data_IF_240377148843
#
_entry.id   IF_240377148843
#
_cell.length_a   1.000
_cell.length_b   1.000
_cell.length_c   1.000
_cell.angle_alpha   90.00
_cell.angle_beta   90.00
_cell.angle_gamma   90.00
#
_symmetry.space_group_name_H-M   'P 1'
#
loop_
_entity.id
_entity.type
_entity.pdbx_description
1 polymer ?
#
# COMPACT_ATOMS: atom_id res chain seq x y z
N UNK A 1 -27.28 -3.63 16.72
CA UNK A 1 -26.56 -1.85 16.46
C UNK A 1 -26.70 -1.26 15.10
N UNK A 2 -26.89 0.19 15.14
CA UNK A 2 -26.89 0.82 13.59
C UNK A 2 -25.70 1.29 13.35
N UNK A 3 -25.35 0.97 11.76
CA UNK A 3 -24.17 1.25 11.36
C UNK A 3 -24.57 3.07 11.64
N UNK A 4 -22.66 3.77 11.24
CA UNK A 4 -22.84 5.12 11.15
C UNK A 4 -22.12 5.78 10.31
N UNK A 5 -22.12 6.96 9.84
CA UNK A 5 -21.19 7.58 8.98
C UNK A 5 -20.05 8.40 9.43
N UNK A 6 -18.94 7.54 9.52
CA UNK A 6 -17.81 8.45 9.85
C UNK A 6 -17.19 9.35 8.99
N UNK A 7 -16.72 10.48 9.30
CA UNK A 7 -16.63 11.35 8.50
C UNK A 7 -15.11 11.81 8.31
N UNK A 8 -14.33 11.18 9.69
CA UNK A 8 -12.37 11.17 9.91
C UNK A 8 -12.08 10.38 10.03
N UNK A 9 -10.94 9.89 9.56
CA UNK A 9 -9.89 8.61 9.77
C UNK A 9 -10.27 7.59 8.85
N UNK A 10 -9.91 6.58 9.49
CA UNK A 10 -10.24 5.12 8.75
C UNK A 10 -11.79 4.51 9.05
N UNK A 11 -12.58 4.27 8.33
CA UNK A 11 -13.68 3.22 8.09
C UNK A 11 -13.61 2.16 9.00
N UNK A 12 -14.36 1.51 10.13
CA UNK A 12 -14.09 0.56 10.23
C UNK A 12 -15.20 -0.78 9.92
N UNK A 13 -14.87 -1.77 9.50
CA UNK A 13 -15.94 -2.39 8.96
C UNK A 13 -16.99 -2.89 10.32
N UNK A 14 -18.26 -3.40 10.62
CA UNK A 14 -19.23 -3.69 11.15
C UNK A 14 -19.80 -2.47 12.13
N UNK A 15 -18.80 -0.78 12.17
CA UNK A 15 -18.65 -0.17 12.89
C UNK A 15 -19.51 0.96 12.02
N UNK A 16 -18.91 1.12 10.58
CA UNK A 16 -19.33 2.11 9.68
C UNK A 16 -19.94 1.97 8.67
N UNK A 17 -20.71 2.88 7.90
CA UNK A 17 -21.45 2.22 6.92
C UNK A 17 -19.96 2.29 5.52
N UNK A 18 -19.50 0.94 4.93
CA UNK A 18 -18.42 0.95 4.35
C UNK A 18 -19.53 0.87 2.79
N UNK A 19 -18.73 1.97 1.62
CA UNK A 19 -18.86 1.86 0.44
C UNK A 19 -17.70 0.89 0.05
N UNK A 20 -18.07 -0.29 -0.77
CA UNK A 20 -16.89 -0.90 -1.57
C UNK A 20 -15.73 -0.19 -2.56
N UNK A 21 -14.83 -0.05 -1.87
CA UNK A 21 -13.34 0.37 -2.68
C UNK A 21 -13.34 0.52 -4.11
N UNK A 22 -13.67 -0.58 -4.63
CA UNK A 22 -13.14 -1.09 -6.18
C UNK A 22 -14.23 -0.13 -7.43
N UNK A 23 -15.56 -0.04 -7.23
CA UNK A 23 -16.32 0.94 -7.64
C UNK A 23 -15.80 2.57 -7.68
N UNK A 24 -15.09 2.21 -6.89
CA UNK A 24 -14.34 4.13 -6.86
C UNK A 24 -13.35 4.41 -7.80
N UNK A 25 -12.49 3.31 -7.96
CA UNK A 25 -11.23 3.20 -9.24
C UNK A 25 -11.60 1.58 -9.60
N UNK A 26 -12.56 2.32 -10.65
CA UNK A 26 -13.26 1.04 -11.76
C UNK A 26 -12.13 0.42 -12.63
N UNK A 27 -11.50 1.05 -13.10
CA UNK A 27 -9.95 1.29 -14.11
C UNK A 27 -9.09 0.33 -13.18
N UNK A 28 -8.45 0.05 -11.88
CA UNK A 28 -7.47 -0.18 -11.00
C UNK A 28 -7.63 -1.55 -11.42
N UNK A 29 -8.18 -2.89 -11.09
CA UNK A 29 -8.89 -3.63 -11.31
C UNK A 29 -7.96 -3.91 -12.42
N UNK A 30 -8.40 -3.41 -14.00
CA UNK A 30 -7.66 -3.97 -14.97
C UNK A 30 -6.38 -3.18 -15.31
N UNK A 31 -5.75 -2.20 -14.44
CA UNK A 31 -4.39 -1.74 -14.64
C UNK A 31 -3.53 -2.74 -13.46
N UNK A 32 -4.16 -2.94 -12.53
CA UNK A 32 -3.20 -4.12 -12.09
C UNK A 32 -3.10 -5.30 -12.78
N UNK A 33 -4.13 -6.23 -13.58
CA UNK A 33 -4.07 -6.89 -14.44
C UNK A 33 -2.95 -6.79 -15.29
N UNK A 34 -2.87 -5.55 -16.21
CA UNK A 34 -1.80 -5.02 -16.85
C UNK A 34 -0.09 -4.90 -15.89
N UNK A 35 -0.27 -5.09 -15.18
CA UNK A 35 0.94 -5.14 -14.51
C UNK A 35 1.67 -3.87 -14.58
N UNK A 36 0.50 -2.48 -14.86
CA UNK A 36 1.40 -1.73 -15.04
C UNK A 36 1.26 -0.37 -13.32
N UNK A 37 2.17 0.06 -13.26
CA UNK A 37 2.52 1.57 -12.59
C UNK A 37 1.35 2.75 -12.78
N UNK A 38 0.51 3.12 -11.88
CA UNK A 38 -0.64 4.20 -11.99
C UNK A 38 -0.49 4.42 -10.62
N UNK A 39 -0.90 5.98 -11.02
CA UNK A 39 -0.77 7.63 -10.02
C UNK A 39 -2.70 8.03 -9.70
N UNK A 40 -2.87 7.84 -8.97
CA UNK A 40 -4.54 7.93 -8.85
C UNK A 40 -4.38 9.08 -7.93
N UNK A 41 -4.79 10.50 -8.93
CA UNK A 41 -5.06 11.74 -8.72
C UNK A 41 -6.32 11.74 -7.99
N UNK A 42 -6.46 12.70 -7.07
CA UNK A 42 -7.94 13.22 -6.34
C UNK A 42 -8.15 13.89 -5.06
N UNK A 43 -9.11 14.53 -5.09
CA UNK A 43 -9.09 16.08 -4.54
C UNK A 43 -8.98 15.68 -2.99
N UNK A 44 -8.40 17.02 -2.51
CA UNK A 44 -8.30 16.72 -0.66
C UNK A 44 -9.44 16.29 0.11
N UNK A 45 -9.87 15.52 1.15
CA UNK A 45 -10.76 14.86 2.10
C UNK A 45 -11.48 13.97 1.36
N UNK A 46 -11.42 13.63 0.02
CA UNK A 46 -12.33 12.45 -0.48
C UNK A 46 -12.12 11.20 -0.13
N UNK A 47 -12.08 10.63 1.42
CA UNK A 47 -11.29 9.44 1.45
C UNK A 47 -9.95 8.67 0.77
N UNK A 48 -8.94 9.87 0.77
CA UNK A 48 -7.46 9.46 0.31
C UNK A 48 -6.55 7.89 0.96
N UNK A 49 -7.16 7.89 2.18
CA UNK A 49 -6.63 6.91 3.10
C UNK A 49 -7.09 5.71 3.11
N UNK A 50 -8.81 6.08 3.23
CA UNK A 50 -9.56 4.69 2.94
C UNK A 50 -10.05 4.07 2.04
N UNK A 51 -9.75 4.51 0.80
CA UNK A 51 -10.02 4.19 -0.40
C UNK A 51 -8.91 2.75 -0.68
N UNK A 52 -8.04 3.31 -1.00
CA UNK A 52 -6.51 2.59 -1.02
C UNK A 52 -6.31 1.10 0.33
N UNK A 53 -6.71 2.02 1.47
CA UNK A 53 -6.22 0.59 2.50
C UNK A 53 -7.52 -0.39 2.30
N UNK A 54 -9.01 -0.11 1.88
CA UNK A 54 -10.13 -0.76 1.68
C UNK A 54 -9.90 -1.77 0.64
N UNK A 55 -9.33 -1.42 -0.64
CA UNK A 55 -8.77 -2.24 -1.94
C UNK A 55 -7.96 -3.25 -1.16
N UNK A 56 -6.46 -2.58 -0.75
CA UNK A 56 -5.42 -3.52 -0.53
C UNK A 56 -6.55 -4.83 0.16
N UNK A 57 -7.15 -4.56 0.84
CA UNK A 57 -7.50 -5.54 1.93
C UNK A 57 -8.79 -6.95 1.36
N UNK A 58 -9.54 -5.57 0.04
CA UNK A 58 -10.52 -6.80 -1.08
C UNK A 58 -9.70 -7.39 -1.86
N UNK A 59 -8.51 -7.20 -2.47
CA UNK A 59 -7.62 -7.63 -3.38
C UNK A 59 -7.11 -8.53 -2.81
N UNK A 60 -6.49 -8.78 -1.14
CA UNK A 60 -6.29 -9.79 -0.49
C UNK A 60 -7.10 -10.39 -0.23
N UNK A 61 -8.64 -10.43 -0.05
CA UNK A 61 -9.50 -10.99 0.80
C UNK A 61 -10.22 -11.98 -0.99
N UNK A 62 -10.03 -11.30 -1.91
CA UNK A 62 -10.16 -11.83 -3.13
C UNK A 62 -9.47 -12.97 -3.60
N UNK A 63 -8.30 -13.45 -2.55
CA UNK A 63 -7.43 -14.58 -3.04
C UNK A 63 -6.53 -14.51 -3.95
N UNK A 64 -6.02 -13.43 -4.64
CA UNK A 64 -5.81 -13.44 -5.94
C UNK A 64 -4.18 -12.46 -5.82
N UNK A 65 -4.32 -11.82 -4.72
CA UNK A 65 -3.05 -10.76 -4.51
C UNK A 65 -2.75 -10.50 -3.32
N UNK A 66 -1.38 -10.39 -2.78
CA UNK A 66 -0.38 -9.76 -1.86
C UNK A 66 -0.76 -8.44 -1.78
N UNK A 67 -2.13 -7.46 -1.47
CA UNK A 67 -1.82 -6.25 -1.39
C UNK A 67 -1.93 -5.24 -0.24
N UNK A 68 -0.93 -4.55 -0.01
CA UNK A 68 -0.65 -4.15 0.87
C UNK A 68 -0.55 -2.49 1.07
N UNK A 69 -0.96 -1.60 1.70
CA UNK A 69 -1.33 -0.15 1.92
C UNK A 69 -0.02 0.13 3.30
N UNK A 70 0.69 1.07 2.60
CA UNK A 70 1.51 1.75 3.72
C UNK A 70 2.23 3.01 3.94
N UNK A 71 2.40 4.03 4.55
CA UNK A 71 2.94 5.32 4.24
C UNK A 71 4.44 5.65 4.21
N UNK A 72 4.92 6.28 3.33
CA UNK A 72 6.24 7.07 2.89
C UNK A 72 6.98 8.00 4.16
N UNK A 73 5.89 8.51 4.74
CA UNK A 73 6.05 10.18 5.57
C UNK A 73 7.84 9.45 6.79
N UNK A 74 7.92 8.26 6.89
CA UNK A 74 8.72 7.94 7.38
C UNK A 74 10.27 7.97 6.64
N UNK A 75 10.12 7.80 5.62
CA UNK A 75 11.24 8.21 5.01
C UNK A 75 11.49 9.58 4.50
N UNK A 76 10.42 10.52 4.41
CA UNK A 76 10.33 12.17 4.25
C UNK A 76 10.92 12.52 5.35
N UNK A 77 10.94 11.94 6.79
CA UNK A 77 11.36 12.55 8.06
C UNK A 77 13.37 12.31 7.79
N UNK A 78 13.67 11.24 6.93
CA UNK A 78 14.92 11.24 6.84
C UNK A 78 15.62 12.31 5.95
N UNK A 79 14.95 13.22 5.66
CA UNK A 79 15.39 14.23 4.23
C UNK A 79 16.47 13.72 3.23
N UNK A 80 17.38 14.33 2.95
CA UNK A 80 18.30 13.74 2.13
C UNK A 80 19.28 12.46 2.97
N UNK A 81 19.31 11.78 3.62
CA UNK A 81 19.62 10.56 4.16
C UNK A 81 18.73 9.44 3.80
N UNK A 82 18.79 9.07 2.22
CA UNK A 82 18.43 8.06 1.45
C UNK A 82 18.38 6.86 2.43
N UNK A 83 19.83 6.39 3.48
CA UNK A 83 20.19 5.08 3.33
C UNK A 83 18.65 5.13 4.46
N UNK A 84 18.65 6.06 5.74
CA UNK A 84 17.58 5.83 6.15
C UNK A 84 15.98 5.95 5.72
N UNK A 85 16.16 6.59 5.21
CA UNK A 85 15.00 7.16 4.61
C UNK A 85 14.21 5.73 4.13
N UNK A 86 15.37 4.85 3.22
CA UNK A 86 14.86 3.13 2.86
C UNK A 86 14.20 2.09 4.25
N UNK A 87 15.38 2.36 5.21
CA UNK A 87 15.32 1.82 6.07
C UNK A 87 13.98 2.20 6.68
N UNK A 88 13.50 3.65 6.89
CA UNK A 88 12.20 3.49 7.53
C UNK A 88 10.77 3.00 6.69
N UNK A 89 11.23 3.00 5.26
CA UNK A 89 10.28 2.30 4.28
C UNK A 89 10.08 1.09 4.62
N UNK A 90 11.03 0.28 4.75
CA UNK A 90 11.07 -1.18 4.72
C UNK A 90 10.34 -1.99 6.25
N UNK A 91 11.02 -0.55 7.09
CA UNK A 91 10.19 -0.55 8.61
C UNK A 91 8.88 -0.91 8.75
N UNK A 92 8.50 0.39 7.89
CA UNK A 92 6.67 0.32 7.66
C UNK A 92 6.24 -0.62 7.08
N UNK A 93 6.76 -0.70 5.79
CA UNK A 93 5.97 -2.02 4.88
C UNK A 93 6.04 -3.36 5.99
N UNK A 94 7.03 -3.64 6.52
CA UNK A 94 7.21 -4.97 7.60
C UNK A 94 5.91 -4.73 8.44
N UNK A 95 6.01 -3.58 9.70
CA UNK A 95 5.23 -3.51 10.46
C UNK A 95 3.33 -3.61 10.01
N UNK A 96 3.21 -3.16 8.48
CA UNK A 96 1.89 -2.98 8.34
C UNK A 96 1.79 -4.09 7.78
N UNK A 97 2.50 -4.62 6.88
CA UNK A 97 2.54 -6.56 6.42
C UNK A 97 2.22 -7.54 7.63
N UNK A 98 2.65 -7.09 8.85
CA UNK A 98 2.61 -8.23 10.15
C UNK A 98 0.99 -8.05 11.03
N UNK A 99 0.50 -6.97 10.20
CA UNK A 99 -1.11 -6.66 10.92
C UNK A 99 -1.88 -6.67 9.93
N UNK A 100 -1.67 -6.59 8.55
CA UNK A 100 -3.16 -6.68 7.23
C UNK A 100 -2.66 -7.96 6.44
N UNK A 101 -1.32 -8.60 6.49
CA UNK A 101 -1.49 -9.47 5.21
C UNK A 101 -1.11 -10.84 6.41
N UNK A 102 -1.98 -12.25 5.91
CA UNK A 102 -1.81 -13.97 6.38
C UNK A 102 0.43 -13.88 6.50
N UNK A 103 0.45 -15.15 7.32
CA UNK A 103 1.79 -15.47 7.35
C UNK A 103 2.55 -15.45 5.92
N UNK A 104 1.62 -16.32 5.29
CA UNK A 104 2.43 -16.98 4.06
C UNK A 104 2.24 -15.72 3.13
N UNK A 105 1.92 -14.21 3.57
CA UNK A 105 1.82 -13.39 2.12
C UNK A 105 2.95 -12.34 3.02
N UNK A 106 3.28 -12.67 4.26
CA UNK A 106 4.20 -11.52 4.67
C UNK A 106 6.02 -11.26 3.84
N UNK A 107 6.58 -9.99 4.24
CA UNK A 107 7.76 -10.18 3.53
C UNK A 107 8.80 -11.22 4.56
N UNK A 108 9.92 -11.83 3.59
CA UNK A 108 11.09 -12.35 3.74
C UNK A 108 11.36 -12.00 5.10
N UNK A 109 12.47 -12.02 5.56
CA UNK A 109 14.13 -11.55 6.03
C UNK A 109 14.43 -10.50 4.38
N UNK A 110 14.77 -9.08 4.89
CA UNK A 110 15.69 -8.42 4.04
C UNK A 110 16.69 -9.02 3.65
N UNK A 111 17.29 -8.95 2.52
CA UNK A 111 18.61 -9.56 1.87
C UNK A 111 19.77 -8.33 2.66
N UNK A 112 20.72 -8.64 2.53
CA UNK A 112 21.94 -7.54 2.71
C UNK A 112 22.15 -7.46 1.41
N UNK A 113 21.75 -5.50 1.14
CA UNK A 113 22.09 -4.72 -0.40
C UNK A 113 23.19 -4.21 0.59
N UNK A 114 23.81 -3.13 -1.00
CA UNK A 114 24.09 -1.62 -0.48
C UNK A 114 23.14 -0.96 -0.25
N UNK A 115 23.30 0.44 0.44
CA UNK A 115 22.30 1.50 0.81
C UNK A 115 21.83 1.82 -0.81
N UNK A 116 21.98 2.37 -1.80
CA UNK A 116 21.61 2.12 -3.01
C UNK A 116 20.75 1.33 -3.33
N UNK A 117 20.75 -0.06 -3.07
CA UNK A 117 20.23 -1.14 -3.67
C UNK A 117 18.87 -1.94 -2.86
N UNK A 118 18.93 -1.05 -1.56
CA UNK A 118 18.28 -1.48 -0.23
C UNK A 118 16.93 -2.37 -0.15
N UNK A 119 16.07 -0.87 -0.99
CA UNK A 119 14.84 -1.23 -1.14
C UNK A 119 14.51 -1.98 -2.27
N UNK A 120 15.13 -1.74 -3.43
CA UNK A 120 14.92 -2.89 -4.68
C UNK A 120 15.11 -3.97 -4.18
N UNK A 121 16.06 -4.49 -3.25
CA UNK A 121 16.60 -6.06 -3.12
C UNK A 121 15.67 -6.45 -2.50
N UNK A 122 15.23 -5.62 -1.39
CA UNK A 122 14.14 -6.01 -0.41
C UNK A 122 12.70 -6.57 -1.02
N UNK A 123 12.25 -5.68 -1.82
CA UNK A 123 11.13 -5.52 -3.11
C UNK A 123 10.86 -6.81 -3.89
N UNK A 124 12.23 -6.88 -3.84
CA UNK A 124 12.24 -7.92 -5.06
C UNK A 124 12.27 -9.00 -4.55
N UNK A 125 13.10 -9.76 -3.25
CA UNK A 125 12.96 -10.75 -2.44
C UNK A 125 11.63 -11.30 -1.82
N UNK A 126 10.97 -10.20 -1.63
CA UNK A 126 9.62 -10.37 -1.46
C UNK A 126 8.75 -10.78 -2.59
N UNK A 127 8.68 -10.62 -3.53
CA UNK A 127 8.07 -10.78 -4.60
C UNK A 127 8.16 -12.20 -5.50
N UNK A 128 8.95 -12.34 -5.19
CA UNK A 128 9.80 -13.68 -5.55
C UNK A 128 9.03 -14.92 -4.59
N UNK A 129 9.10 -14.51 -3.26
CA UNK A 129 8.80 -15.66 -2.16
C UNK A 129 7.52 -15.43 -2.05
N UNK A 130 6.65 -14.15 -2.18
CA UNK A 130 5.58 -14.36 -2.33
C UNK A 130 4.65 -15.21 -3.16
N UNK A 131 3.61 -16.27 -2.72
CA UNK A 131 2.67 -17.05 -3.42
C UNK A 131 1.64 -16.16 -4.60
N UNK A 132 1.56 -14.86 -4.01
CA UNK A 132 0.71 -14.05 -4.92
C UNK A 132 1.54 -12.87 -5.33
N UNK A 133 0.77 -12.60 -6.61
CA UNK A 133 1.39 -11.32 -7.38
C UNK A 133 1.57 -10.15 -6.14
N UNK A 134 2.21 -9.02 -5.63
CA UNK A 134 2.14 -8.14 -5.24
C UNK A 134 1.89 -6.93 -5.15
N UNK A 135 1.04 -6.19 -4.61
CA UNK A 135 0.23 -4.68 -5.18
C UNK A 135 -0.01 -4.09 -4.02
N UNK A 136 1.47 -2.69 -4.03
CA UNK A 136 1.52 -1.93 -3.25
C UNK A 136 1.05 -0.32 -3.05
N UNK A 137 0.38 0.10 -1.91
CA UNK A 137 -0.48 1.01 -2.19
C UNK A 137 0.50 1.91 -1.28
N UNK A 138 1.14 3.43 -1.51
CA UNK A 138 1.41 4.20 -0.59
C UNK A 138 0.91 5.66 -1.05
N UNK A 139 0.85 6.30 -0.41
CA UNK A 139 0.75 8.04 -0.42
C UNK A 139 2.14 9.17 -0.28
N UNK A 140 2.06 9.33 -1.16
CA UNK A 140 3.19 10.57 -1.24
C UNK A 140 2.24 11.82 -0.86
N UNK A 141 3.27 12.80 0.18
CA UNK A 141 1.97 13.91 0.48
C UNK A 141 2.54 15.30 0.04
N UNK A 142 3.93 15.20 -0.53
CA UNK A 142 4.23 16.21 -0.52
C UNK A 142 4.52 16.69 -2.03
N UNK A 143 4.63 15.62 -3.21
CA UNK A 143 4.92 16.25 -4.84
C UNK A 143 3.72 16.33 -5.33
N UNK A 144 2.62 16.59 -5.12
CA UNK A 144 1.36 17.38 -5.43
C UNK A 144 0.19 17.57 -4.85
N UNK A 145 -0.34 18.87 -4.75
CA UNK A 145 -1.58 19.40 -3.89
C UNK A 145 -3.24 18.33 -3.93
N UNK A 146 -2.77 17.48 -5.46
CA UNK A 146 -3.70 16.90 -5.60
C UNK A 146 -2.87 15.54 -5.84
N UNK A 147 -1.73 14.56 -5.85
CA UNK A 147 -1.56 13.23 -6.07
C UNK A 147 -1.81 12.43 -5.23
N UNK A 148 -1.88 11.26 -5.75
CA UNK A 148 -1.65 9.45 -4.76
C UNK A 148 -1.27 9.18 -5.73
N UNK A 149 0.04 8.18 -5.40
CA UNK A 149 1.04 7.90 -6.53
C UNK A 149 0.58 5.88 -5.64
N UNK A 150 0.15 5.26 -6.46
CA UNK A 150 -0.16 3.60 -6.43
C UNK A 150 0.92 3.25 -7.42
N UNK A 151 1.84 2.17 -6.90
CA UNK A 151 2.83 1.38 -7.22
C UNK A 151 2.59 -0.06 -7.32
N UNK A 152 2.16 -1.12 -8.74
CA UNK A 152 1.86 -2.16 -8.35
C UNK A 152 3.41 -2.58 -8.73
N UNK A 153 3.81 -3.45 -8.33
CA UNK A 153 5.47 -4.03 -8.27
C UNK A 153 5.06 -5.49 -8.19
N UNK A 154 5.75 -5.86 -9.56
CA UNK A 154 5.64 -7.53 -9.64
C UNK A 154 6.87 -7.76 -9.67
N UNK A 155 7.39 -8.91 -8.99
CA UNK A 155 8.34 -9.79 -9.40
C UNK A 155 7.95 -11.24 -9.70
#
# INVERSE_FOLDING_TARGET
MSRRFNTAGLRRPGIDYMIPAAPRLPAAPGLIDQEGYFVVHAPRQTGKTTTPHALANELTAAGRYAALHFSCELGEAAGDDYGAAQLGILGEIRRRAELALPAELRPPVWPRASEADLLAAALTAWARTCPRPLVLFFIDTVTSPAGRTITVLRA
#
